data_IF_940710394886
#
_entry.id   IF_940710394886
#
_cell.length_a   1.000
_cell.length_b   1.000
_cell.length_c   1.000
_cell.angle_alpha   90.00
_cell.angle_beta   90.00
_cell.angle_gamma   90.00
#
_symmetry.space_group_name_H-M   'P 1'
#
loop_
_entity.id
_entity.type
_entity.pdbx_description
1 polymer ?
#
# COMPACT_ATOMS: atom_id res chain seq x y z
N UNK A 1 2.26 -4.54 -42.68
CA UNK A 1 2.90 -3.92 -41.48
C UNK A 1 2.94 -5.06 -40.21
N UNK A 2 4.31 -5.90 -40.02
CA UNK A 2 4.82 -6.83 -39.85
C UNK A 2 4.73 -7.14 -38.24
N UNK A 3 3.53 -7.55 -37.51
CA UNK A 3 3.50 -8.35 -36.59
C UNK A 3 4.79 -8.43 -35.64
N UNK A 4 5.75 -7.90 -34.79
CA UNK A 4 6.61 -7.93 -33.95
C UNK A 4 6.20 -8.43 -32.95
N UNK A 5 5.91 -9.78 -32.56
CA UNK A 5 5.72 -10.04 -31.38
C UNK A 5 6.56 -10.05 -30.20
N UNK A 6 6.73 -8.61 -29.30
CA UNK A 6 7.53 -8.54 -28.14
C UNK A 6 7.49 -9.87 -27.14
N UNK A 7 9.16 -10.60 -27.17
CA UNK A 7 9.44 -11.76 -26.83
C UNK A 7 9.05 -11.01 -24.82
N UNK A 8 8.35 -12.46 -24.74
CA UNK A 8 7.86 -12.30 -23.17
C UNK A 8 8.67 -12.84 -22.21
N UNK A 9 9.00 -11.95 -20.96
CA UNK A 9 9.45 -12.27 -20.20
C UNK A 9 9.14 -13.54 -19.51
N UNK A 10 10.28 -14.62 -19.55
CA UNK A 10 9.97 -15.75 -18.66
C UNK A 10 9.48 -16.28 -17.32
N UNK A 11 8.62 -16.59 -17.26
CA UNK A 11 7.72 -16.86 -15.95
C UNK A 11 6.33 -16.40 -16.09
N UNK A 12 5.38 -16.48 -17.18
CA UNK A 12 4.22 -15.68 -17.17
C UNK A 12 3.86 -17.22 -17.60
N UNK A 13 2.36 -17.54 -16.68
CA UNK A 13 1.19 -18.04 -17.22
C UNK A 13 0.07 -17.83 -17.53
N UNK A 14 -0.10 -17.80 -18.72
CA UNK A 14 -0.86 -16.94 -19.39
C UNK A 14 -0.95 -15.30 -19.86
N UNK A 15 -1.55 -15.10 -20.92
CA UNK A 15 -1.47 -13.61 -20.90
C UNK A 15 -1.94 -12.57 -19.89
N UNK A 16 -0.95 -11.64 -19.43
CA UNK A 16 -1.13 -10.65 -18.59
C UNK A 16 -1.10 -11.02 -17.24
N UNK A 17 -0.60 -12.13 -16.93
CA UNK A 17 -0.47 -12.69 -15.64
C UNK A 17 0.89 -12.70 -14.98
N UNK A 18 1.29 -12.35 -14.12
CA UNK A 18 2.24 -12.29 -13.93
C UNK A 18 2.66 -12.86 -12.01
N UNK A 19 3.32 -14.40 -12.10
CA UNK A 19 3.73 -14.54 -10.71
C UNK A 19 4.51 -13.42 -9.47
N UNK A 20 4.24 -13.18 -8.80
CA UNK A 20 4.52 -12.15 -8.00
C UNK A 20 5.69 -12.82 -7.11
N UNK A 21 7.19 -12.30 -7.74
CA UNK A 21 8.00 -12.76 -7.10
C UNK A 21 8.46 -11.40 -6.03
N UNK A 22 8.71 -12.50 -4.74
CA UNK A 22 9.41 -11.87 -3.39
C UNK A 22 10.19 -11.09 -4.10
N UNK A 23 10.60 -9.24 -3.52
CA UNK A 23 11.31 -8.77 -3.40
C UNK A 23 12.90 -9.70 -3.49
N UNK A 24 13.77 -9.50 -3.43
CA UNK A 24 15.50 -10.44 -3.34
C UNK A 24 16.22 -9.12 -2.32
N UNK A 25 15.65 -8.10 -2.52
CA UNK A 25 16.55 -6.68 -1.88
C UNK A 25 16.03 -6.92 -0.08
N UNK A 26 17.21 -6.72 0.54
CA UNK A 26 17.53 -6.98 1.81
C UNK A 26 17.79 -5.80 2.27
N UNK A 27 17.40 -5.38 3.60
CA UNK A 27 17.19 -4.43 4.58
C UNK A 27 17.14 -4.61 5.91
N UNK A 28 18.68 -4.76 6.60
CA UNK A 28 18.99 -5.54 7.74
C UNK A 28 18.47 -4.74 8.62
N UNK A 29 18.73 -3.28 8.11
CA UNK A 29 18.18 -2.45 9.61
C UNK A 29 16.78 -1.94 9.82
N UNK A 30 15.87 -2.91 8.87
CA UNK A 30 14.24 -3.16 9.42
C UNK A 30 13.86 -4.10 10.16
N UNK A 31 14.46 -5.09 10.90
CA UNK A 31 14.45 -6.02 11.61
C UNK A 31 14.39 -5.45 12.39
N UNK A 32 13.57 -6.10 13.77
CA UNK A 32 13.39 -5.28 15.00
C UNK A 32 12.26 -3.90 15.19
N UNK A 33 12.13 -3.71 13.87
CA UNK A 33 11.62 -2.31 13.64
C UNK A 33 10.13 -2.68 13.88
N UNK A 34 8.93 -1.91 14.35
CA UNK A 34 7.79 -1.97 14.40
C UNK A 34 6.77 -1.10 13.28
N UNK A 35 5.79 -1.78 12.91
CA UNK A 35 5.58 -1.17 11.55
C UNK A 35 3.63 -0.95 11.81
N UNK A 36 3.03 0.46 11.14
CA UNK A 36 1.45 -0.26 11.23
C UNK A 36 0.69 -0.36 10.00
N UNK A 37 0.54 -0.88 9.72
CA UNK A 37 -0.33 -0.98 8.13
C UNK A 37 -1.96 -1.59 8.46
N UNK A 38 -2.66 -0.56 7.49
CA UNK A 38 -4.14 -0.19 7.48
C UNK A 38 -4.75 -1.10 6.11
N UNK A 39 -6.08 -1.58 5.93
CA UNK A 39 -6.47 -2.11 5.17
C UNK A 39 -5.56 -3.49 4.90
N UNK A 40 -5.07 -4.46 5.90
CA UNK A 40 -3.97 -5.12 5.73
C UNK A 40 -4.54 -6.83 5.96
N UNK A 41 -6.07 -6.74 5.61
CA UNK A 41 -6.79 -8.03 5.87
C UNK A 41 -6.89 -8.97 4.45
N UNK A 42 -6.44 -8.07 3.16
CA UNK A 42 -6.17 -8.86 1.95
C UNK A 42 -5.63 -7.79 1.06
N UNK A 43 -5.36 -8.39 -0.22
CA UNK A 43 -4.79 -7.71 -1.13
C UNK A 43 -3.23 -7.13 -1.21
N UNK A 44 -3.27 -5.65 -1.55
CA UNK A 44 -1.83 -5.47 -1.13
C UNK A 44 -1.11 -5.05 0.11
N UNK A 45 -2.44 -4.70 1.36
CA UNK A 45 -2.28 -4.94 2.48
C UNK A 45 -1.71 -5.81 3.41
N UNK A 46 -2.23 -7.29 3.03
CA UNK A 46 -2.01 -8.21 3.31
C UNK A 46 -0.25 -8.85 3.05
N UNK A 47 0.13 -8.58 1.64
CA UNK A 47 1.08 -8.95 1.20
C UNK A 47 2.01 -7.93 2.10
N UNK A 48 1.96 -6.75 2.04
CA UNK A 48 3.09 -5.90 2.81
C UNK A 48 3.46 -6.32 4.41
N UNK A 49 2.00 -6.63 5.18
CA UNK A 49 2.54 -7.13 6.69
C UNK A 49 3.25 -8.59 6.52
N UNK A 50 2.62 -9.32 5.56
CA UNK A 50 3.70 -10.81 5.27
C UNK A 50 5.46 -10.08 5.11
N UNK A 51 4.93 -9.37 3.87
CA UNK A 51 7.35 -8.82 3.03
C UNK A 51 7.52 -8.28 4.49
N UNK A 52 6.70 -7.37 5.29
CA UNK A 52 7.40 -6.87 6.39
C UNK A 52 8.20 -8.11 7.71
N UNK A 53 7.02 -8.65 8.09
CA UNK A 53 7.16 -9.41 8.73
C UNK A 53 8.65 -10.55 8.36
N UNK A 54 8.39 -10.97 6.98
CA UNK A 54 9.78 -11.74 6.82
C UNK A 54 10.75 -11.09 6.61
N UNK A 55 10.86 -9.72 7.29
CA UNK A 55 12.19 -9.47 7.40
C UNK A 55 12.55 -8.83 8.88
N UNK A 56 11.64 -9.36 9.69
CA UNK A 56 11.99 -9.36 11.04
C UNK A 56 10.85 -7.68 11.52
N UNK A 57 10.18 -7.14 11.06
CA UNK A 57 9.82 -6.05 10.79
C UNK A 57 8.19 -6.85 12.19
N UNK A 58 8.18 -5.81 13.16
CA UNK A 58 6.79 -6.31 14.16
C UNK A 58 5.81 -5.17 13.49
N UNK A 59 4.40 -6.20 12.92
CA UNK A 59 3.27 -5.21 12.40
C UNK A 59 2.03 -5.76 13.36
N UNK A 60 1.54 -4.01 13.22
CA UNK A 60 0.36 -3.91 13.32
C UNK A 60 -0.28 -3.72 12.35
N UNK A 61 -0.89 -5.57 12.29
CA UNK A 61 -1.81 -5.33 11.08
C UNK A 61 -3.52 -4.76 10.96
N UNK A 62 -3.95 -3.78 10.39
CA UNK A 62 -5.25 -3.16 10.68
C UNK A 62 -6.57 -3.27 9.48
N UNK A 63 -7.79 -3.71 9.56
CA UNK A 63 -8.43 -3.69 9.07
C UNK A 63 -9.69 -3.81 9.88
N UNK A 64 -10.65 -3.48 9.13
CA UNK A 64 -12.63 -3.37 9.00
C UNK A 64 -13.03 -4.31 9.46
N UNK A 65 -12.68 -4.67 8.67
CA UNK A 65 -13.02 -6.62 8.88
C UNK A 65 -11.91 -7.38 9.63
N UNK A 66 -11.92 -7.21 10.72
CA UNK A 66 -11.17 -8.05 11.73
C UNK A 66 -11.30 -9.55 11.62
N UNK A 67 -12.27 -10.44 11.30
CA UNK A 67 -11.94 -11.64 11.16
C UNK A 67 -10.98 -12.34 10.31
N UNK A 68 -11.35 -11.21 8.77
CA UNK A 68 -10.21 -11.56 7.92
C UNK A 68 -8.95 -11.32 8.68
N UNK A 69 -8.99 -10.35 8.92
CA UNK A 69 -7.55 -9.81 9.59
C UNK A 69 -6.65 -10.77 10.88
N UNK A 70 -7.77 -11.28 11.49
CA UNK A 70 -6.72 -12.68 12.34
C UNK A 70 -6.63 -13.54 11.47
N UNK A 71 -7.65 -13.99 10.69
CA UNK A 71 -7.20 -15.27 9.19
C UNK A 71 -5.56 -14.90 8.69
N UNK A 72 -5.61 -13.34 8.24
CA UNK A 72 -4.33 -13.66 7.69
C UNK A 72 -3.42 -13.73 8.89
N UNK A 73 -3.10 -12.68 9.85
CA UNK A 73 -2.09 -12.66 10.95
C UNK A 73 -1.43 -14.51 11.56
N UNK A 74 -2.64 -15.02 11.72
CA UNK A 74 -2.42 -16.58 11.67
C UNK A 74 -1.54 -16.94 10.55
N UNK A 75 -2.10 -16.72 9.28
CA UNK A 75 -1.40 -17.45 8.07
C UNK A 75 -0.10 -17.23 8.00
N UNK A 76 0.49 -15.56 8.71
CA UNK A 76 1.53 -14.79 8.03
C UNK A 76 2.07 -15.43 9.66
N UNK A 77 2.15 -15.34 10.52
CA UNK A 77 3.01 -15.91 11.84
C UNK A 77 3.09 -17.73 11.75
N UNK A 78 2.40 -17.91 11.42
CA UNK A 78 2.36 -19.89 10.91
C UNK A 78 4.16 -19.71 10.08
N UNK A 79 3.41 -19.14 8.64
CA UNK A 79 4.92 -18.82 7.78
C UNK A 79 6.34 -18.42 8.46
N UNK A 80 6.34 -17.71 9.12
CA UNK A 80 7.49 -17.55 10.43
C UNK A 80 7.96 -18.42 11.18
N UNK A 81 6.98 -18.89 11.94
CA UNK A 81 7.36 -20.28 12.84
C UNK A 81 7.91 -21.29 12.09
N UNK A 82 7.82 -21.64 10.80
CA UNK A 82 8.53 -22.28 9.82
C UNK A 82 9.53 -22.04 9.11
N UNK A 83 9.93 -20.71 9.53
CA UNK A 83 11.08 -20.55 8.72
C UNK A 83 12.47 -20.54 9.62
N UNK A 84 13.80 -21.52 9.39
CA UNK A 84 15.38 -21.92 9.79
C UNK A 84 14.98 -21.11 11.14
N UNK A 85 15.78 -21.42 12.10
CA UNK A 85 16.36 -21.01 13.29
C UNK A 85 18.11 -20.14 13.08
N UNK A 86 17.49 -18.66 13.78
CA UNK A 86 17.90 -17.50 13.58
C UNK A 86 17.75 -16.67 12.25
N UNK A 87 16.67 -16.92 11.59
CA UNK A 87 16.55 -16.59 11.12
C UNK A 87 15.55 -14.89 11.56
N UNK A 88 15.17 -13.85 10.91
CA UNK A 88 14.72 -12.68 11.26
C UNK A 88 13.62 -12.89 11.53
N UNK A 89 12.58 -12.48 12.23
CA UNK A 89 11.37 -12.51 12.32
C UNK A 89 10.44 -11.57 12.79
N UNK A 90 9.33 -11.01 12.21
CA UNK A 90 8.50 -10.34 12.71
C UNK A 90 7.35 -10.83 13.14
N UNK A 91 6.46 -10.33 14.08
CA UNK A 91 5.39 -10.76 14.61
C UNK A 91 4.44 -9.73 14.24
N UNK A 92 2.83 -10.58 13.81
CA UNK A 92 1.95 -9.89 13.32
C UNK A 92 0.95 -9.46 13.80
N UNK A 93 0.20 -8.68 14.50
CA UNK A 93 -0.89 -8.64 15.29
C UNK A 93 -1.84 -7.76 14.55
N UNK A 94 -2.73 -8.58 14.37
CA UNK A 94 -4.29 -8.28 14.04
C UNK A 94 -4.96 -7.30 15.19
N UNK A 95 -5.39 -6.20 13.88
CA UNK A 95 -6.86 -5.08 15.22
C UNK A 95 -7.41 -4.67 14.40
N UNK A 96 -8.59 -4.41 14.87
CA UNK A 96 -9.43 -3.76 14.41
C UNK A 96 -9.39 -2.34 14.12
N UNK A 97 -10.12 -1.67 12.80
CA UNK A 97 -10.02 -0.16 12.69
C UNK A 97 -10.45 0.33 11.56
N UNK A 98 -11.67 1.00 11.74
CA UNK A 98 -12.12 2.14 10.81
C UNK A 98 -11.27 3.29 10.73
N UNK A 99 -10.50 3.63 9.15
CA UNK A 99 -9.53 4.34 9.14
C UNK A 99 -10.12 5.79 9.32
N UNK A 100 -11.54 5.83 9.17
CA UNK A 100 -12.19 7.21 9.25
C UNK A 100 -12.32 7.83 10.70
N UNK A 101 -12.49 6.78 11.29
CA UNK A 101 -11.98 7.36 13.32
C UNK A 101 -11.17 7.71 13.17
N UNK A 102 -10.80 9.06 13.68
CA UNK A 102 -9.14 8.96 14.47
C UNK A 102 -8.80 8.25 15.50
N UNK A 103 -10.11 8.56 16.07
CA UNK A 103 -9.61 7.50 17.76
C UNK A 103 -8.97 6.05 17.19
N UNK A 104 -9.36 5.37 16.48
CA UNK A 104 -8.88 3.99 15.81
C UNK A 104 -7.14 4.30 15.34
N UNK A 105 -7.11 5.09 14.99
CA UNK A 105 -5.54 5.64 14.57
C UNK A 105 -4.87 5.47 15.94
N UNK A 106 -5.30 5.99 17.12
CA UNK A 106 -4.11 6.45 18.12
C UNK A 106 -3.89 5.30 19.06
N UNK A 107 -5.57 4.36 19.30
CA UNK A 107 -5.19 2.99 19.58
C UNK A 107 -4.18 1.77 18.78
N UNK A 108 -4.25 2.02 17.27
CA UNK A 108 -2.70 1.10 16.89
C UNK A 108 -1.82 1.79 17.00
N UNK A 109 -1.48 2.89 17.44
CA UNK A 109 -0.12 3.57 17.83
C UNK A 109 -0.11 3.42 19.41
N UNK A 110 -1.03 3.11 20.30
CA UNK A 110 -1.03 2.60 21.51
C UNK A 110 -0.28 1.25 22.15
N UNK A 111 -1.39 0.33 20.63
CA UNK A 111 -0.96 -0.82 20.42
C UNK A 111 0.62 -1.17 20.41
N UNK A 112 1.08 -0.75 19.36
CA UNK A 112 2.50 -1.11 18.49
C UNK A 112 3.14 -0.64 20.14
N UNK A 113 3.22 0.47 20.92
CA UNK A 113 4.25 0.41 22.09
C UNK A 113 3.97 -0.40 23.07
N UNK A 114 2.45 -0.89 22.76
CA UNK A 114 2.06 -1.76 24.16
C UNK A 114 2.77 -3.45 24.10
N UNK A 115 2.53 -3.82 22.68
CA UNK A 115 3.33 -4.71 21.87
C UNK A 115 4.69 -4.99 21.54
N UNK A 116 5.38 -4.02 21.31
CA UNK A 116 6.21 -4.37 20.38
C UNK A 116 7.69 -2.68 21.17
N UNK A 117 7.33 -2.07 22.37
CA UNK A 117 7.76 -0.76 22.96
C UNK A 117 8.13 0.00 22.06
N UNK A 118 7.75 0.24 20.91
CA UNK A 118 7.77 1.39 20.11
C UNK A 118 7.25 1.48 18.53
N UNK A 119 7.11 2.59 17.75
CA UNK A 119 6.62 2.34 16.29
C UNK A 119 7.73 3.16 15.62
N UNK A 120 7.42 2.50 14.61
CA UNK A 120 8.91 3.42 13.72
C UNK A 120 8.45 3.50 11.66
N UNK A 121 7.41 2.87 11.86
CA UNK A 121 6.72 3.01 10.38
C UNK A 121 5.10 3.16 10.48
N UNK A 122 4.57 3.74 9.30
CA UNK A 122 2.92 3.88 9.69
C UNK A 122 2.29 3.85 7.60
N UNK A 123 1.81 2.93 7.25
CA UNK A 123 1.33 2.51 6.10
C UNK A 123 0.22 2.44 5.53
N UNK A 124 -0.19 3.74 5.69
CA UNK A 124 -1.70 4.55 4.79
C UNK A 124 -2.25 3.54 4.18
N UNK A 125 -2.78 2.14 3.81
CA UNK A 125 -2.74 1.54 2.57
C UNK A 125 -4.28 1.61 2.38
N UNK A 126 -5.41 1.58 3.91
CA UNK A 126 -6.46 1.07 3.63
C UNK A 126 -6.98 2.28 2.55
N UNK A 127 -8.47 1.71 2.14
CA UNK A 127 -8.93 2.60 0.70
C UNK A 127 -9.79 2.10 -0.03
N UNK A 128 -10.94 2.47 -0.51
CA UNK A 128 -12.30 2.39 -1.87
C UNK A 128 -11.69 2.68 -3.09
N UNK A 129 -12.63 1.93 -3.97
CA UNK A 129 -12.37 2.31 -5.02
C UNK A 129 -13.92 2.19 -5.55
N UNK A 130 -14.91 2.81 -5.46
CA UNK A 130 -16.53 2.84 -5.93
C UNK A 130 -16.51 3.47 -7.43
N UNK A 131 -16.87 2.82 -8.14
CA UNK A 131 -17.92 3.44 -9.20
C UNK A 131 -18.84 4.12 -9.72
N UNK A 132 -18.84 5.62 -9.70
CA UNK A 132 -20.14 6.16 -10.18
C UNK A 132 -19.65 7.46 -11.30
N UNK A 133 -20.11 7.35 -12.08
CA UNK A 133 -20.29 8.75 -13.08
C UNK A 133 -20.25 9.98 -12.17
N UNK A 134 -19.68 10.87 -12.59
CA UNK A 134 -19.59 12.30 -11.81
C UNK A 134 -21.07 13.16 -11.84
N UNK A 135 -21.58 13.16 -12.59
CA UNK A 135 -23.17 13.38 -12.97
C UNK A 135 -24.04 12.59 -12.04
N UNK A 136 -23.68 11.51 -11.48
CA UNK A 136 -24.78 10.62 -10.85
C UNK A 136 -23.95 9.78 -8.81
N UNK A 137 -23.00 10.38 -9.17
CA UNK A 137 -22.42 10.35 -7.53
C UNK A 137 -23.01 10.84 -6.94
N UNK A 138 -23.97 10.27 -5.47
CA UNK A 138 -24.43 10.66 -4.44
C UNK A 138 -23.52 11.41 -3.34
N UNK A 139 -24.14 12.42 -2.54
CA UNK A 139 -23.21 13.06 -1.23
C UNK A 139 -22.25 11.92 -0.50
N UNK A 140 -23.23 10.80 -0.12
CA UNK A 140 -22.91 9.42 0.22
C UNK A 140 -21.61 9.30 0.08
N UNK A 141 -22.08 8.51 -1.45
CA UNK A 141 -20.83 8.03 -1.93
C UNK A 141 -19.03 9.08 -2.25
N UNK A 142 -19.55 10.06 -2.18
CA UNK A 142 -18.40 11.28 -1.91
C UNK A 142 -17.60 11.11 -1.18
N UNK A 143 -18.60 11.66 -0.18
CA UNK A 143 -18.32 11.48 2.02
C UNK A 143 -17.53 10.52 2.01
N UNK A 144 -18.14 8.95 1.39
CA UNK A 144 -17.57 7.92 2.20
C UNK A 144 -16.11 7.74 1.25
N UNK A 145 -15.60 8.02 0.10
CA UNK A 145 -14.29 8.13 -0.66
C UNK A 145 -13.35 9.04 0.03
N UNK A 146 -13.78 10.24 0.36
CA UNK A 146 -13.59 11.21 1.15
C UNK A 146 -12.49 10.81 2.75
N UNK A 147 -13.75 10.37 3.70
CA UNK A 147 -13.15 9.63 4.93
C UNK A 147 -12.32 8.68 4.51
N UNK A 148 -12.64 7.76 4.29
CA UNK A 148 -11.75 6.82 4.10
C UNK A 148 -10.41 6.95 3.55
N UNK A 149 -10.56 7.70 1.64
CA UNK A 149 -9.43 8.10 1.40
C UNK A 149 -8.31 8.91 1.70
N UNK A 150 -8.67 10.23 1.97
CA UNK A 150 -8.02 11.10 2.70
C UNK A 150 -8.21 11.50 3.99
N UNK A 151 -9.12 11.55 4.44
CA UNK A 151 -9.25 11.81 6.44
C UNK A 151 -8.54 10.56 6.42
N UNK A 152 -8.78 9.62 6.36
CA UNK A 152 -8.06 8.31 6.90
C UNK A 152 -6.62 8.18 6.76
N UNK A 153 -5.76 9.20 5.63
CA UNK A 153 -4.21 9.07 5.63
C UNK A 153 -4.02 10.40 6.46
N UNK A 154 -5.04 11.25 6.68
CA UNK A 154 -5.07 12.06 7.72
C UNK A 154 -4.49 11.95 8.94
N UNK A 155 -5.59 11.30 9.25
CA UNK A 155 -5.48 10.78 11.15
C UNK A 155 -4.64 9.68 10.91
N UNK A 156 -4.13 8.85 10.33
CA UNK A 156 -3.33 7.88 10.40
C UNK A 156 -1.79 8.51 10.19
N UNK A 157 -1.14 9.82 9.67
CA UNK A 157 -0.24 10.63 9.66
C UNK A 157 -0.20 11.47 10.77
N UNK A 158 -0.96 11.97 11.61
CA UNK A 158 -1.16 12.45 12.40
C UNK A 158 -1.03 11.43 13.91
N UNK A 159 -1.44 10.51 13.95
CA UNK A 159 -0.96 9.43 14.88
C UNK A 159 0.48 8.95 14.88
N UNK A 160 0.60 8.69 13.32
CA UNK A 160 2.34 8.43 13.22
C UNK A 160 3.15 9.30 13.59
N UNK A 161 2.63 10.89 13.64
CA UNK A 161 3.54 12.17 14.30
C UNK A 161 3.49 12.24 15.68
N UNK A 162 2.86 11.49 16.12
CA UNK A 162 2.80 12.14 18.05
C UNK A 162 3.37 10.68 18.51
N UNK A 163 3.43 9.29 17.96
CA UNK A 163 3.93 8.26 18.58
C UNK A 163 4.86 7.99 18.01
N UNK A 164 5.61 8.28 16.19
CA UNK A 164 6.87 7.35 16.15
C UNK A 164 8.08 8.00 16.28
N UNK A 165 9.48 7.01 16.53
CA UNK A 165 10.77 7.88 17.21
C UNK A 165 11.21 8.50 15.69
N UNK A 166 11.76 9.38 16.07
CA UNK A 166 12.91 9.90 14.73
C UNK A 166 13.43 9.21 14.34
N UNK A 167 13.59 9.13 12.54
CA UNK A 167 13.83 8.69 11.49
C UNK A 167 12.98 7.55 11.24
N UNK A 168 12.00 7.60 11.80
CA UNK A 168 11.06 6.88 11.31
C UNK A 168 10.09 7.46 9.73
N UNK A 169 9.64 6.37 9.20
CA UNK A 169 9.08 7.01 7.77
C UNK A 169 7.26 6.52 7.27
N UNK A 170 6.66 7.44 7.00
CA UNK A 170 5.22 7.05 6.66
C UNK A 170 5.14 6.76 5.15
N UNK A 171 4.02 6.06 5.30
CA UNK A 171 3.98 5.87 3.48
C UNK A 171 2.43 5.73 2.70
N UNK A 172 2.14 6.82 2.03
CA UNK A 172 0.88 6.76 1.82
C UNK A 172 0.46 5.83 0.24
N UNK A 173 -0.51 5.31 0.72
CA UNK A 173 -1.00 4.88 -0.80
C UNK A 173 -1.56 5.68 -1.99
N UNK A 174 -1.34 6.58 -2.93
CA UNK A 174 -2.06 7.01 -3.47
C UNK A 174 -2.37 6.15 -4.83
N UNK A 175 -1.60 6.67 -5.89
CA UNK A 175 -2.32 5.26 -7.27
C UNK A 175 -1.91 6.65 -8.39
N UNK A 176 -1.48 5.63 -9.67
CA UNK A 176 -1.36 6.43 -11.23
C UNK A 176 -2.83 7.40 -11.17
N UNK A 177 -4.00 6.80 -11.12
CA UNK A 177 -5.00 7.89 -10.83
C UNK A 177 -5.28 8.87 -10.18
N UNK A 178 -4.23 9.32 -9.36
CA UNK A 178 -3.67 10.74 -8.92
C UNK A 178 -3.57 11.61 -10.43
N UNK A 179 -3.32 11.19 -11.30
CA UNK A 179 -2.65 12.04 -12.24
C UNK A 179 -3.39 11.86 -13.55
N UNK A 180 -3.79 10.04 -13.65
CA UNK A 180 -4.54 9.87 -15.16
C UNK A 180 -6.29 9.43 -14.78
N UNK A 181 -7.11 10.26 -15.57
CA UNK A 181 -8.44 10.44 -15.08
C UNK A 181 -8.95 8.99 -15.64
N UNK A 182 -9.75 9.03 -14.94
CA UNK A 182 -10.68 7.31 -14.88
C UNK A 182 -12.00 7.66 -15.56
N UNK A 183 -13.06 7.37 -16.55
CA UNK A 183 -14.27 7.32 -16.67
C UNK A 183 -14.81 6.38 -15.43
N UNK A 184 -16.25 7.39 -14.53
CA UNK A 184 -16.22 6.44 -13.51
C UNK A 184 -15.83 6.57 -12.57
N UNK A 185 -14.54 7.52 -11.76
CA UNK A 185 -13.69 6.90 -10.83
C UNK A 185 -13.39 8.29 -10.22
N UNK A 186 -13.83 9.22 -11.06
CA UNK A 186 -13.65 10.76 -10.81
C UNK A 186 -13.53 11.16 -8.81
N UNK A 187 -14.57 10.78 -8.07
CA UNK A 187 -14.00 11.12 -6.96
C UNK A 187 -12.66 10.12 -6.11
N UNK A 188 -13.00 8.91 -6.92
CA UNK A 188 -11.60 8.58 -6.18
C UNK A 188 -10.17 9.39 -6.77
N UNK A 189 -10.37 9.39 -8.12
CA UNK A 189 -8.75 9.80 -8.99
C UNK A 189 -8.84 11.42 -7.86
N UNK A 190 -9.69 12.64 -7.58
CA UNK A 190 -9.70 13.40 -6.75
C UNK A 190 -8.78 13.06 -5.45
N UNK A 191 -9.67 12.39 -4.59
CA UNK A 191 -9.15 11.74 -3.18
C UNK A 191 -7.83 10.78 -3.64
N UNK A 192 -7.21 10.43 -4.22
CA UNK A 192 -5.58 10.03 -4.91
C UNK A 192 -4.70 11.41 -4.88
N UNK A 193 -5.52 11.98 -5.98
CA UNK A 193 -4.95 13.40 -6.28
C UNK A 193 -4.66 13.82 -4.72
N UNK A 194 -5.49 14.59 -4.02
CA UNK A 194 -5.43 15.05 -2.39
C UNK A 194 -4.42 13.98 -1.53
N UNK A 195 -4.51 12.76 -1.83
CA UNK A 195 -3.32 12.05 -0.94
C UNK A 195 -1.70 12.16 -1.77
N UNK A 196 -1.89 12.44 -2.85
CA UNK A 196 -0.42 12.84 -3.53
C UNK A 196 0.47 14.11 -2.80
N UNK A 197 -0.91 14.88 -3.00
CA UNK A 197 -0.57 16.42 -2.47
C UNK A 197 -0.16 16.43 -1.27
N UNK A 198 -0.98 16.03 -0.38
CA UNK A 198 -1.37 15.50 1.21
C UNK A 198 0.29 15.01 1.67
N UNK A 199 0.81 13.91 0.73
CA UNK A 199 2.23 13.70 1.41
C UNK A 199 3.47 14.48 1.10
N UNK A 200 3.11 15.73 0.31
CA UNK A 200 4.18 16.97 0.07
C UNK A 200 4.19 17.62 1.08
N UNK A 201 2.90 18.14 1.62
CA UNK A 201 2.61 19.04 2.95
C UNK A 201 3.32 18.39 4.30
N UNK A 202 2.59 17.03 4.33
CA UNK A 202 3.14 16.37 5.44
C UNK A 202 4.50 15.91 5.68
N UNK A 203 5.25 15.81 4.41
CA UNK A 203 6.69 15.48 4.43
C UNK A 203 7.65 17.05 4.87
N UNK A 204 6.95 17.91 4.73
CA UNK A 204 7.22 19.87 5.26
C UNK A 204 6.90 19.36 6.23
N UNK A 205 5.90 19.34 6.94
CA UNK A 205 5.65 19.54 8.23
C UNK A 205 6.37 18.52 9.78
N UNK A 206 6.02 17.17 8.89
CA UNK A 206 7.20 16.23 9.97
C UNK A 206 8.82 15.99 9.88
N UNK A 207 9.46 16.73 8.49
CA UNK A 207 10.84 16.99 8.37
C UNK A 207 11.35 17.47 9.92
N UNK A 208 11.12 18.71 10.69
CA UNK A 208 11.48 18.51 11.84
C UNK A 208 11.50 18.05 13.12
N UNK A 209 10.35 16.50 12.66
CA UNK A 209 10.28 15.54 13.73
C UNK A 209 11.30 14.33 13.10
N UNK A 210 12.00 14.61 12.17
CA UNK A 210 13.00 13.65 12.03
C UNK A 210 12.10 12.64 11.02
N UNK A 211 10.81 12.82 10.63
CA UNK A 211 9.95 11.88 10.09
C UNK A 211 9.75 12.02 8.60
N UNK A 212 9.88 11.22 7.57
CA UNK A 212 10.02 11.18 6.05
C UNK A 212 8.52 10.89 5.67
N UNK A 213 7.77 11.73 4.91
CA UNK A 213 6.39 11.16 4.21
C UNK A 213 6.50 10.89 2.78
N UNK A 214 6.14 9.50 2.17
CA UNK A 214 6.34 9.16 0.93
C UNK A 214 4.99 8.70 0.19
N UNK A 215 4.65 9.01 -0.79
CA UNK A 215 3.71 7.90 -1.20
C UNK A 215 3.89 6.98 -2.56
N UNK A 216 3.09 6.12 -2.72
CA UNK A 216 3.23 4.91 -3.88
C UNK A 216 2.12 5.32 -4.30
N UNK A 217 1.92 5.13 -5.88
CA UNK A 217 1.23 5.63 -7.16
C UNK A 217 1.38 4.11 -7.71
N UNK A 218 0.59 2.92 -7.40
CA UNK A 218 0.61 1.67 -8.05
C UNK A 218 -0.81 1.94 -9.46
N UNK A 219 -0.37 0.98 -10.27
CA UNK A 219 -1.02 1.13 -11.47
C UNK A 219 -2.10 0.03 -11.86
N UNK A 220 -2.36 -1.00 -12.73
CA UNK A 220 -2.99 -1.83 -13.06
C UNK A 220 -2.57 -3.21 -12.02
N UNK A 221 -2.55 -3.38 -10.85
CA UNK A 221 -2.02 -4.71 -9.84
C UNK A 221 -3.14 -5.60 -9.89
N UNK A 222 -2.67 -6.65 -10.26
CA UNK A 222 -3.41 -7.62 -9.54
C UNK A 222 -3.42 -8.20 -8.17
N UNK A 223 -5.12 -7.66 -7.85
CA UNK A 223 -5.70 -7.93 -6.95
C UNK A 223 -7.42 -8.10 -6.96
N UNK A 224 -7.72 -8.05 -6.06
CA UNK A 224 -9.45 -8.40 -5.45
C UNK A 224 -9.88 -6.90 -6.25
N UNK A 225 -9.15 -6.00 -5.91
CA UNK A 225 -9.99 -4.37 -6.42
C UNK A 225 -9.79 -4.47 -7.81
N UNK A 226 -8.98 -4.95 -8.69
CA UNK A 226 -8.52 -5.00 -9.71
C UNK A 226 -9.46 -6.14 -10.45
N UNK A 227 -10.31 -7.42 -10.00
CA UNK A 227 -10.89 -8.58 -10.22
C UNK A 227 -11.80 -8.23 -11.96
N UNK A 228 -12.26 -7.77 -11.70
CA UNK A 228 -13.24 -6.74 -12.84
C UNK A 228 -12.11 -6.71 -14.13
N UNK A 229 -11.37 -6.09 -13.98
CA UNK A 229 -10.53 -6.28 -15.58
C UNK A 229 -10.11 -6.96 -15.78
N UNK A 230 -9.92 -8.45 -14.77
CA UNK A 230 -9.36 -9.72 -15.25
C UNK A 230 -10.31 -10.55 -15.80
N UNK A 231 -11.45 -10.28 -15.08
CA UNK A 231 -12.94 -10.94 -15.89
C UNK A 231 -13.32 -10.62 -16.66
N UNK A 232 -13.19 -9.64 -17.48
CA UNK A 232 -13.67 -8.95 -18.92
C UNK A 232 -12.44 -8.56 -20.11
N UNK A 233 -12.04 -9.54 -20.97
CA UNK A 233 -11.48 -9.88 -21.35
C UNK A 233 -10.93 -8.45 -22.45
N UNK A 234 -12.32 -7.69 -22.54
CA UNK A 234 -12.02 -6.07 -23.45
C UNK A 234 -11.22 -5.19 -22.61
N UNK A 235 -11.98 -5.27 -21.25
CA UNK A 235 -11.38 -3.81 -20.37
C UNK A 235 -9.73 -4.63 -20.16
N UNK A 236 -9.48 -5.69 -19.83
CA UNK A 236 -8.19 -6.65 -19.40
C UNK A 236 -7.06 -6.05 -20.97
N UNK A 237 -7.48 -6.42 -22.06
CA UNK A 237 -7.03 -5.71 -22.86
C UNK A 237 -6.49 -4.27 -23.75
N UNK A 238 -7.88 -3.35 -23.15
CA UNK A 238 -7.21 -2.18 -22.87
C UNK A 238 -6.37 -1.58 -22.14
N UNK A 239 -6.92 -2.37 -21.01
CA UNK A 239 -5.35 -1.74 -19.58
C UNK A 239 -4.36 -2.09 -19.89
N UNK A 240 -4.25 -3.72 -20.33
CA UNK A 240 -2.74 -4.19 -21.10
C UNK A 240 -2.04 -3.47 -21.86
N UNK A 241 -2.66 -2.67 -23.32
CA UNK A 241 -2.52 -1.89 -24.07
C UNK A 241 -2.08 -0.61 -23.55
N UNK A 242 -2.65 -0.17 -22.29
CA UNK A 242 -2.40 1.37 -21.35
C UNK A 242 -0.73 0.94 -20.99
N UNK A 243 -0.78 -0.02 -20.72
CA UNK A 243 0.92 -0.42 -19.66
C UNK A 243 2.00 -0.43 -20.96
N UNK A 244 2.52 0.24 -21.12
CA UNK A 244 4.06 0.02 -21.94
C UNK A 244 4.85 -1.43 -21.31
N UNK A 245 4.78 -2.02 -20.56
CA UNK A 245 5.26 -3.17 -19.93
C UNK A 245 4.37 -4.76 -20.45
N UNK A 246 3.26 -4.25 -20.87
CA UNK A 246 1.98 -5.33 -21.50
C UNK A 246 1.43 -6.49 -20.26
N UNK A 247 1.64 -6.04 -19.04
CA UNK A 247 0.94 -6.89 -18.47
C UNK A 247 0.41 -6.18 -16.85
N UNK A 248 0.17 -6.66 -15.78
CA UNK A 248 -0.31 -6.37 -14.73
C UNK A 248 0.54 -6.28 -13.47
N UNK A 249 0.82 -5.46 -12.94
CA UNK A 249 1.72 -5.56 -12.04
C UNK A 249 1.55 -6.47 -10.84
N UNK A 250 1.92 -7.19 -10.11
CA UNK A 250 1.74 -7.85 -8.75
C UNK A 250 2.20 -6.66 -7.44
N UNK A 251 1.59 -7.43 -6.38
CA UNK A 251 1.77 -6.76 -5.18
C UNK A 251 3.01 -7.19 -4.38
N UNK A 252 3.83 -7.62 -4.70
CA UNK A 252 5.31 -8.38 -4.38
C UNK A 252 6.07 -7.12 -5.51
N UNK A 253 5.76 -6.35 -6.22
CA UNK A 253 6.25 -5.51 -7.07
C UNK A 253 6.11 -4.18 -5.88
N UNK A 254 4.92 -3.93 -5.64
CA UNK A 254 4.71 -2.59 -4.78
C UNK A 254 5.51 -2.81 -3.93
N UNK A 255 5.46 -3.44 -2.93
CA UNK A 255 6.33 -3.98 -1.64
C UNK A 255 7.68 -3.81 -1.98
N UNK A 256 8.25 -4.55 -2.86
CA UNK A 256 9.87 -3.61 -3.24
C UNK A 256 9.98 -2.31 -3.04
N UNK A 257 9.23 -1.22 -3.92
CA UNK A 257 9.31 0.00 -3.23
C UNK A 257 8.79 0.24 -2.09
N UNK A 258 7.91 -0.34 -1.20
CA UNK A 258 7.23 -0.17 -0.14
C UNK A 258 8.82 -0.43 0.93
N UNK A 259 9.54 -1.50 0.71
CA UNK A 259 10.95 -1.75 2.01
C UNK A 259 12.09 -0.73 1.32
N UNK A 260 12.01 0.06 0.03
CA UNK A 260 13.30 0.91 0.10
C UNK A 260 12.58 2.11 0.59
N UNK A 261 11.35 2.18 0.98
CA UNK A 261 10.78 3.98 0.97
C UNK A 261 10.85 4.07 2.56
N UNK A 262 10.60 3.07 3.39
CA UNK A 262 11.07 2.32 4.48
C UNK A 262 12.41 1.85 5.09
N UNK A 263 12.94 1.86 4.55
CA UNK A 263 14.99 1.92 4.48
C UNK A 263 15.84 2.33 4.32
N UNK A 264 16.73 2.65 5.40
CA UNK A 264 18.08 3.34 5.46
C UNK A 264 18.09 3.86 3.61
N UNK A 265 18.26 3.58 3.22
CA UNK A 265 18.10 3.54 1.43
C UNK A 265 17.32 4.94 1.21
N UNK A 266 16.28 5.00 1.68
CA UNK A 266 15.35 6.20 1.20
C UNK A 266 15.67 7.10 2.57
N UNK A 267 16.85 7.53 3.00
CA UNK A 267 17.07 8.48 4.02
C UNK A 267 16.83 10.01 4.08
N UNK A 268 17.02 10.32 2.68
CA UNK A 268 17.10 11.61 2.10
C UNK A 268 15.92 11.34 0.89
N UNK A 269 14.80 10.89 1.28
CA UNK A 269 13.91 10.93 0.15
C UNK A 269 12.58 10.84 1.06
N UNK A 270 11.98 12.18 0.46
CA UNK A 270 10.19 12.64 1.65
C UNK A 270 9.81 13.51 0.46
N UNK A 271 8.30 13.43 0.84
CA UNK A 271 7.68 14.32 -0.17
C UNK A 271 7.15 14.02 -1.85
N UNK A 272 7.69 12.70 -2.23
CA UNK A 272 8.01 11.76 -3.14
C UNK A 272 6.31 10.98 -3.77
N UNK A 273 6.09 11.04 -4.19
CA UNK A 273 4.99 9.94 -4.99
C UNK A 273 5.68 9.40 -6.61
N UNK A 274 5.82 7.68 -6.07
CA UNK A 274 6.64 6.83 -6.40
C UNK A 274 5.71 6.14 -7.51
N UNK A 275 5.59 5.97 -8.63
CA UNK A 275 4.80 5.19 -9.49
C UNK A 275 5.46 3.97 -9.83
N UNK A 276 4.38 3.10 -9.65
CA UNK A 276 4.82 1.06 -9.66
C UNK A 276 3.60 1.33 -10.68
N UNK A 277 3.75 1.10 -11.88
CA UNK A 277 2.57 1.40 -13.26
C UNK A 277 2.98 0.80 -14.37
N UNK A 278 4.37 0.24 -14.69
CA UNK A 278 4.83 -0.35 -15.83
C UNK A 278 4.73 0.91 -16.63
N UNK A 279 4.77 2.17 -16.47
CA UNK A 279 4.70 2.61 -17.46
C UNK A 279 3.81 3.70 -17.55
N UNK A 280 2.26 3.31 -16.86
CA UNK A 280 1.35 3.58 -17.25
C UNK A 280 0.97 5.26 -17.44
N UNK A 281 1.52 5.76 -16.32
CA UNK A 281 1.18 7.40 -16.14
C UNK A 281 1.37 8.13 -17.29
N UNK A 282 2.32 7.48 -18.19
CA UNK A 282 2.73 8.30 -19.46
C UNK A 282 2.42 8.14 -20.62
N UNK A 283 1.04 7.67 -20.87
CA UNK A 283 0.54 7.00 -21.93
C UNK A 283 -1.11 7.35 -22.01
#
# INVERSE_FOLDING_TARGET
MSDTAYPQAPGSEGPGRVVGRAPSAVYPELAGSTAVVTGAARGMGAVFAEGLALRGVNVIAADIDLDAMKATAEAVNARQDALPEGTARGRVIPAAVDVADPAGHEELARLAHTEFAGLDHWVNNAGIFPFAYISDISPEQIDAVLKVNVEGVLFGSQAAARHMRPGGAIVNMSSVSAVRVRRGRGAYCASKASVAHLTESLAVELGDKGLRVNSIAPGYIDTEMTRWVQEDPTALRHALDSVPLHRLGSPQEVLGVLLFLLSDSARYVTGHSIAVDGGSRHV
#
